data_IF_584052005256
#
_entry.id   IF_584052005256
#
_cell.length_a   1.000
_cell.length_b   1.000
_cell.length_c   1.000
_cell.angle_alpha   90.00
_cell.angle_beta   90.00
_cell.angle_gamma   90.00
#
_symmetry.space_group_name_H-M   'P 1'
#
loop_
_entity.id
_entity.type
_entity.pdbx_description
1 polymer ?
#
# COMPACT_ATOMS: atom_id res chain seq x y z
N UNK A 1 -11.91 -0.94 26.97
CA UNK A 1 -11.72 -2.02 25.51
C UNK A 1 -12.55 -1.79 24.66
N UNK A 2 -11.43 -1.32 23.57
CA UNK A 2 -12.23 -0.76 22.37
C UNK A 2 -11.28 -1.47 21.02
N UNK A 3 -12.46 -2.56 20.96
CA UNK A 3 -11.80 -3.13 19.72
C UNK A 3 -11.57 -2.90 18.94
N UNK A 4 -10.19 -2.93 18.00
CA UNK A 4 -10.03 -2.75 16.97
C UNK A 4 -10.79 -3.47 16.20
N UNK A 5 -11.58 -2.78 14.97
CA UNK A 5 -12.48 -3.48 14.07
C UNK A 5 -11.76 -2.75 12.59
N UNK A 6 -10.76 -3.48 12.21
CA UNK A 6 -9.90 -2.93 10.93
C UNK A 6 -11.22 -2.95 9.97
N UNK A 7 -11.52 -2.34 9.38
CA UNK A 7 -12.08 -1.78 8.37
C UNK A 7 -11.28 -2.21 6.74
N UNK A 8 -11.47 -3.37 6.95
CA UNK A 8 -11.18 -3.37 5.29
C UNK A 8 -11.42 -2.50 4.07
N UNK A 9 -10.55 -2.09 3.24
CA UNK A 9 -10.93 -0.96 2.13
C UNK A 9 -11.61 -1.81 1.24
N UNK A 10 -13.04 -2.25 1.88
CA UNK A 10 -13.94 -2.78 0.29
C UNK A 10 -14.93 -2.35 1.16
N UNK A 11 -15.69 -1.42 0.22
CA UNK A 11 -17.34 -0.97 -0.01
C UNK A 11 -17.57 -0.23 0.82
N UNK A 12 -17.08 0.39 2.20
CA UNK A 12 -17.73 1.63 2.78
C UNK A 12 -17.42 2.64 2.31
N UNK A 13 -16.33 3.03 1.27
CA UNK A 13 -16.43 4.82 0.45
C UNK A 13 -17.26 5.16 -0.14
N UNK A 14 -18.15 4.20 -0.90
CA UNK A 14 -18.71 4.56 -1.95
C UNK A 14 -20.25 5.42 -1.31
N UNK A 15 -20.73 5.62 -0.01
CA UNK A 15 -21.63 5.65 0.46
C UNK A 15 -21.14 7.30 1.37
N UNK A 16 -19.78 7.13 1.68
CA UNK A 16 -19.21 8.48 2.50
C UNK A 16 -18.41 9.30 1.99
N UNK A 17 -17.78 9.20 0.99
CA UNK A 17 -16.95 9.48 0.02
C UNK A 17 -17.49 10.57 -1.48
N UNK A 18 -18.52 10.14 -1.92
CA UNK A 18 -19.37 11.03 -2.68
C UNK A 18 -19.27 12.32 -2.24
N UNK A 19 -19.72 12.44 -0.88
CA UNK A 19 -20.25 14.11 -0.06
C UNK A 19 -18.69 15.10 0.07
N UNK A 20 -17.60 14.43 -0.07
CA UNK A 20 -16.36 15.25 0.53
C UNK A 20 -15.35 15.59 -0.79
N UNK A 21 -16.41 15.80 -2.22
CA UNK A 21 -15.28 15.69 -3.51
C UNK A 21 -16.01 17.24 -3.39
N UNK A 22 -16.30 18.33 -2.97
CA UNK A 22 -16.87 19.60 -3.05
C UNK A 22 -15.81 20.67 -2.89
N UNK A 23 -14.66 20.98 -3.21
CA UNK A 23 -13.58 21.91 -2.65
C UNK A 23 -13.33 22.31 -3.74
N UNK A 24 -13.72 22.54 -4.88
CA UNK A 24 -13.67 23.32 -6.14
C UNK A 24 -14.33 22.58 -7.50
N UNK A 25 -14.66 23.46 -8.53
CA UNK A 25 -15.60 22.69 -9.63
C UNK A 25 -14.25 21.75 -10.61
N UNK A 26 -14.04 20.90 -10.27
CA UNK A 26 -12.91 20.36 -11.26
C UNK A 26 -13.48 18.91 -11.36
N UNK A 27 -14.91 18.61 -11.87
CA UNK A 27 -15.30 16.88 -12.02
C UNK A 27 -14.32 16.44 -13.15
N UNK A 28 -13.80 15.42 -12.06
CA UNK A 28 -12.94 14.09 -12.36
C UNK A 28 -13.87 13.04 -13.11
N UNK A 29 -13.92 12.79 -14.47
CA UNK A 29 -14.41 12.02 -15.18
C UNK A 29 -14.16 10.50 -14.66
N UNK A 30 -15.45 9.75 -14.84
CA UNK A 30 -15.22 8.03 -14.28
C UNK A 30 -13.98 7.15 -14.91
N UNK A 31 -13.50 7.59 -16.30
CA UNK A 31 -12.33 6.89 -16.28
C UNK A 31 -11.11 7.30 -16.19
N UNK A 32 -10.71 8.91 -15.81
CA UNK A 32 -9.82 9.20 -15.20
C UNK A 32 -9.46 8.76 -13.74
N UNK A 33 -10.55 8.54 -12.62
CA UNK A 33 -10.99 7.81 -11.53
C UNK A 33 -10.72 6.59 -11.67
N UNK A 34 -11.15 5.56 -12.71
CA UNK A 34 -10.87 4.16 -12.68
C UNK A 34 -9.37 4.06 -13.16
N UNK A 35 -8.62 4.59 -13.99
CA UNK A 35 -7.38 4.63 -14.23
C UNK A 35 -6.24 5.04 -13.39
N UNK A 36 -6.55 6.03 -12.46
CA UNK A 36 -6.44 6.47 -11.42
C UNK A 36 -5.81 5.76 -10.27
N UNK A 37 -7.15 4.27 -10.20
CA UNK A 37 -7.54 3.58 -9.28
C UNK A 37 -7.02 2.35 -9.34
N UNK A 38 -6.79 1.87 -10.90
CA UNK A 38 -6.35 0.76 -10.88
C UNK A 38 -4.82 0.04 -11.00
N UNK A 39 -5.10 -1.16 -9.93
CA UNK A 39 -3.96 -2.22 -9.61
C UNK A 39 -2.26 -1.34 -10.22
N UNK A 40 -2.11 -1.03 -9.11
CA UNK A 40 -0.47 -0.58 -9.97
C UNK A 40 0.75 -0.36 -9.18
N UNK A 41 2.44 -0.48 -9.10
CA UNK A 41 2.96 0.02 -7.79
C UNK A 41 2.86 1.22 -8.05
N UNK A 42 2.85 1.54 -6.54
CA UNK A 42 2.94 3.26 -5.80
C UNK A 42 4.14 3.42 -5.07
N UNK A 43 4.69 4.21 -4.33
CA UNK A 43 5.45 4.60 -3.46
C UNK A 43 4.95 4.71 -2.11
N UNK A 44 4.73 4.34 -0.92
CA UNK A 44 3.91 3.91 0.24
C UNK A 44 5.44 3.90 0.98
N UNK A 45 4.84 4.97 2.82
CA UNK A 45 5.54 4.69 3.43
C UNK A 45 5.37 3.56 3.99
N UNK A 46 6.26 2.83 4.62
CA UNK A 46 6.32 1.27 5.16
C UNK A 46 7.02 0.95 6.56
N UNK A 47 6.42 0.93 7.85
CA UNK A 47 6.92 0.97 8.67
C UNK A 47 8.06 -0.26 8.86
N UNK A 48 9.51 0.21 9.21
CA UNK A 48 10.77 -0.63 9.45
C UNK A 48 10.08 -1.99 10.07
N UNK A 49 9.55 -1.74 11.36
CA UNK A 49 9.12 -2.87 12.65
C UNK A 49 8.42 -3.65 12.06
N UNK A 50 7.33 -3.57 10.70
CA UNK A 50 6.31 -4.61 10.46
C UNK A 50 7.25 -5.34 9.48
N UNK A 51 8.03 -4.96 9.30
CA UNK A 51 8.56 -5.94 8.40
C UNK A 51 9.96 -6.19 8.74
N UNK A 52 10.17 -5.85 9.57
CA UNK A 52 11.53 -6.74 10.31
C UNK A 52 11.43 -6.84 11.97
N UNK A 53 10.03 -7.38 12.82
CA UNK A 53 9.41 -7.48 14.06
C UNK A 53 10.46 -8.24 14.98
N UNK A 54 11.49 -8.75 14.72
CA UNK A 54 12.59 -9.42 15.15
C UNK A 54 13.54 -8.96 15.72
N UNK A 55 13.92 -7.71 15.22
CA UNK A 55 14.37 -6.68 15.32
C UNK A 55 14.29 -6.07 16.65
N UNK A 56 13.61 -6.45 17.86
CA UNK A 56 12.50 -5.38 18.70
C UNK A 56 13.97 -4.53 19.67
N UNK A 57 15.22 -4.91 19.55
CA UNK A 57 15.61 -4.33 20.13
C UNK A 57 16.93 -2.71 19.91
N UNK A 58 15.92 -2.52 19.00
CA UNK A 58 16.44 -1.41 18.08
C UNK A 58 15.05 -0.70 17.67
N UNK A 59 15.87 0.40 17.70
CA UNK A 59 14.55 2.21 17.98
C UNK A 59 14.95 2.23 16.23
N UNK A 60 14.36 1.73 15.16
CA UNK A 60 14.99 2.83 13.85
C UNK A 60 14.19 3.86 13.60
N UNK A 61 15.24 5.22 12.95
CA UNK A 61 15.31 5.89 12.40
C UNK A 61 15.74 6.18 11.04
N UNK A 62 15.08 6.52 10.62
CA UNK A 62 13.37 6.61 10.19
C UNK A 62 12.60 5.60 11.22
N UNK A 63 11.15 5.60 11.30
CA UNK A 63 10.62 4.20 11.71
C UNK A 63 9.83 3.97 10.31
N UNK A 64 9.64 4.86 9.28
CA UNK A 64 9.04 4.11 8.31
C UNK A 64 10.36 4.86 6.78
N UNK A 65 9.97 3.81 6.02
CA UNK A 65 11.01 3.87 4.59
C UNK A 65 10.47 3.76 3.28
N UNK A 66 10.19 4.83 2.27
CA UNK A 66 9.65 4.67 0.99
C UNK A 66 9.91 3.28 0.72
N UNK A 67 8.78 2.81 0.45
CA UNK A 67 8.83 1.35 -0.67
C UNK A 67 7.69 1.29 -1.61
N UNK A 68 8.01 0.84 -2.72
CA UNK A 68 7.49 0.66 -3.93
C UNK A 68 6.23 -0.56 -3.68
N UNK A 69 5.15 -0.45 -3.61
CA UNK A 69 4.11 -1.42 -3.32
C UNK A 69 2.93 -1.81 -4.71
N UNK A 70 2.07 -3.22 -4.05
CA UNK A 70 0.99 -2.87 -5.11
C UNK A 70 -0.32 -2.06 -4.33
N UNK A 71 -0.62 -1.18 -5.12
CA UNK A 71 -1.97 -0.10 -4.62
C UNK A 71 -3.21 -0.36 -5.93
N UNK A 72 -4.23 0.09 -5.17
CA UNK A 72 -5.32 0.22 -6.60
C UNK A 72 -6.60 -0.97 -6.02
N UNK A 73 -7.26 -0.69 -7.22
CA UNK A 73 -8.85 -1.42 -6.97
C UNK A 73 -8.49 -2.47 -8.19
N UNK A 74 -9.24 -3.80 -8.35
CA UNK A 74 -9.41 -4.44 -8.94
C UNK A 74 -10.41 -4.13 -9.63
N UNK A 75 -10.66 -4.86 -11.06
CA UNK A 75 -11.81 -4.71 -11.92
C UNK A 75 -13.14 -5.75 -11.68
N UNK A 76 -12.27 -6.71 -10.58
CA UNK A 76 -13.64 -7.69 -10.44
C UNK A 76 -13.17 -8.04 -8.60
N UNK A 77 -14.35 -8.30 -7.67
CA UNK A 77 -14.01 -8.37 -6.46
C UNK A 77 -13.40 -10.23 -5.77
N UNK A 78 -13.34 -10.54 -7.48
CA UNK A 78 -12.22 -12.27 -6.65
C UNK A 78 -11.00 -11.93 -7.25
N UNK A 79 -10.70 -10.57 -7.57
CA UNK A 79 -9.20 -10.82 -8.13
C UNK A 79 -8.36 -9.57 -6.87
N UNK A 80 -7.24 -9.82 -6.91
CA UNK A 80 -6.47 -9.21 -6.22
C UNK A 80 -4.84 -8.71 -6.63
N UNK A 81 -4.85 -7.25 -6.37
CA UNK A 81 -3.26 -6.93 -6.60
C UNK A 81 -1.97 -7.29 -6.13
N UNK A 82 -1.40 -8.33 -7.12
CA UNK A 82 -0.42 -9.06 -6.59
C UNK A 82 0.80 -8.52 -6.97
N UNK A 83 1.81 -8.54 -6.83
CA UNK A 83 3.30 -8.50 -7.41
C UNK A 83 3.66 -9.34 -8.08
N UNK A 84 4.15 -9.10 -9.34
CA UNK A 84 4.15 -10.01 -10.17
C UNK A 84 5.54 -10.12 -10.72
N UNK A 85 6.79 -8.66 -9.83
CA UNK A 85 7.91 -8.83 -9.70
C UNK A 85 8.60 -8.41 -8.83
N UNK A 86 9.44 -8.61 -8.07
CA UNK A 86 9.95 -8.28 -6.82
C UNK A 86 11.29 -7.82 -7.25
N UNK A 87 12.02 -6.77 -6.16
CA UNK A 87 13.57 -6.36 -6.57
C UNK A 87 13.97 -5.97 -4.87
N UNK A 88 14.98 -5.91 -4.64
CA UNK A 88 15.61 -6.00 -2.85
C UNK A 88 16.28 -4.62 -3.29
N UNK A 89 15.89 -3.99 -1.86
CA UNK A 89 16.02 -2.44 -2.22
C UNK A 89 16.66 -2.26 -0.47
N UNK A 90 17.98 -1.47 -0.94
CA UNK A 90 18.97 -1.94 0.44
C UNK A 90 19.09 -0.25 1.21
N UNK A 91 18.43 0.17 2.29
CA UNK A 91 18.41 1.31 2.60
C UNK A 91 19.22 1.64 3.75
N UNK A 92 19.74 2.51 4.32
CA UNK A 92 20.04 2.74 5.60
C UNK A 92 19.39 3.26 6.35
N UNK A 93 19.65 2.84 7.79
CA UNK A 93 18.51 3.17 8.93
C UNK A 93 19.52 3.49 9.92
N UNK A 94 18.72 4.43 10.70
CA UNK A 94 19.79 4.34 12.21
C UNK A 94 19.14 3.32 13.40
N UNK A 95 20.41 2.49 13.73
CA UNK A 95 21.62 3.38 14.16
C UNK A 95 22.66 3.45 12.83
N UNK A 96 23.66 4.48 12.21
CA UNK A 96 23.93 4.97 11.64
C UNK A 96 25.25 3.44 10.17
N UNK A 97 25.28 2.91 10.68
CA UNK A 97 25.61 1.35 10.53
C UNK A 97 25.27 0.46 9.89
N UNK A 98 23.74 0.26 10.14
CA UNK A 98 22.98 -0.67 9.80
C UNK A 98 22.30 -0.32 8.40
N UNK A 99 22.09 -1.41 7.72
CA UNK A 99 21.47 -1.14 6.39
C UNK A 99 21.11 -2.59 6.37
N UNK A 100 19.58 -2.28 5.66
CA UNK A 100 18.36 -3.44 5.82
C UNK A 100 17.65 -3.61 4.42
N UNK A 101 17.34 -5.12 4.07
CA UNK A 101 17.38 -5.40 2.35
C UNK A 101 15.57 -5.34 2.30
N UNK A 102 14.80 -4.40 2.15
CA UNK A 102 13.35 -4.10 2.05
C UNK A 102 13.20 -4.69 0.52
N UNK A 103 12.17 -5.75 0.38
CA UNK A 103 11.33 -6.43 -0.72
C UNK A 103 10.33 -4.89 -1.26
N UNK A 104 11.12 -4.50 -2.41
CA UNK A 104 9.98 -3.30 -2.91
C UNK A 104 9.20 -4.34 -4.46
N UNK A 105 9.04 -3.78 -4.89
CA UNK A 105 7.52 -4.24 -6.05
C UNK A 105 8.02 -3.29 -7.52
N UNK A 106 8.62 -4.50 -8.43
CA UNK A 106 8.57 -3.23 -9.63
C UNK A 106 7.39 -3.85 -10.67
N UNK A 107 6.58 -4.46 -10.58
CA UNK A 107 5.39 -4.71 -11.27
C UNK A 107 4.23 -5.29 -10.35
N UNK A 108 2.99 -4.83 -10.57
CA UNK A 108 1.67 -5.48 -10.58
C UNK A 108 1.03 -6.19 -11.40
N UNK A 109 -0.02 -7.20 -11.03
CA UNK A 109 -1.17 -7.47 -11.98
C UNK A 109 -1.85 -8.23 -11.20
N UNK A 110 -3.18 -8.28 -11.43
CA UNK A 110 -4.70 -8.48 -11.02
C UNK A 110 -4.73 -10.44 -11.16
N UNK A 111 -4.51 -10.55 -9.69
CA UNK A 111 -4.95 -12.21 -10.06
C UNK A 111 -5.89 -12.82 -9.00
N UNK A 112 -6.57 -13.94 -9.43
CA UNK A 112 -7.34 -14.66 -8.47
C UNK A 112 -7.18 -14.82 -7.32
N UNK A 113 -8.10 -14.54 -6.34
CA UNK A 113 -7.77 -15.09 -4.84
C UNK A 113 -7.46 -16.32 -4.55
N UNK A 114 -6.35 -17.28 -4.80
CA UNK A 114 -6.63 -18.55 -4.88
C UNK A 114 -6.52 -18.88 -3.29
N UNK A 115 -6.48 -18.23 -2.09
CA UNK A 115 -6.75 -18.12 -1.09
C UNK A 115 -4.98 -19.07 -0.40
N UNK A 116 -3.76 -18.10 0.32
CA UNK A 116 -3.11 -18.67 1.00
C UNK A 116 -2.59 -19.41 2.66
#
# INVERSE_FOLDING_TARGET
MISSFEIPCSISLIHSHVTLMIMGSQLILFQEVWGRSFCRTIEKLVEVVQEYPGEVEHIFSPTCVPLVRCAGCCGDENLECHPTLTANITMQVCPSNMTVKFTGYARSQETYNYGH
#
